data_IF_676687288755
#
_entry.id   IF_676687288755
#
_cell.length_a   1.000
_cell.length_b   1.000
_cell.length_c   1.000
_cell.angle_alpha   90.00
_cell.angle_beta   90.00
_cell.angle_gamma   90.00
#
_symmetry.space_group_name_H-M   'P 1'
#
loop_
_entity.id
_entity.type
_entity.pdbx_description
1 polymer ?
#
# COMPACT_ATOMS: atom_id res chain seq x y z
N UNK A 1 -34.12 48.43 6.33
CA UNK A 1 -34.35 47.66 7.83
C UNK A 1 -33.41 46.45 7.60
N UNK A 2 -32.13 46.11 7.63
CA UNK A 2 -31.58 45.48 6.74
C UNK A 2 -31.01 44.21 8.06
N UNK A 3 -31.26 43.10 7.85
CA UNK A 3 -31.54 41.78 8.42
C UNK A 3 -29.89 41.25 7.50
N UNK A 4 -28.84 41.66 8.27
CA UNK A 4 -27.81 41.14 7.68
C UNK A 4 -27.23 39.76 9.01
N UNK A 5 -27.57 38.53 8.05
CA UNK A 5 -27.02 37.37 9.14
C UNK A 5 -25.55 36.66 8.80
N UNK A 6 -24.56 37.29 9.03
CA UNK A 6 -23.28 37.05 9.82
C UNK A 6 -23.41 35.40 10.02
N UNK A 7 -22.65 34.33 9.23
CA UNK A 7 -22.50 32.88 9.70
C UNK A 7 -20.60 33.08 10.54
N UNK A 8 -20.36 32.54 11.08
CA UNK A 8 -19.37 32.26 12.11
C UNK A 8 -19.07 30.96 11.43
N UNK A 9 -17.83 30.49 10.57
CA UNK A 9 -17.44 29.37 10.48
C UNK A 9 -16.44 28.86 8.97
N UNK A 10 -15.47 29.59 8.74
CA UNK A 10 -14.83 28.85 7.68
C UNK A 10 -13.49 27.68 7.53
N UNK A 11 -14.36 26.50 7.49
CA UNK A 11 -13.67 25.81 7.43
C UNK A 11 -13.58 24.56 5.92
N UNK A 12 -12.76 25.28 5.14
CA UNK A 12 -13.14 24.56 3.87
C UNK A 12 -12.84 23.48 3.72
N UNK A 13 -13.92 22.20 3.38
CA UNK A 13 -13.88 21.40 3.87
C UNK A 13 -13.86 21.13 2.06
N UNK A 14 -11.53 20.89 1.78
CA UNK A 14 -11.25 20.34 0.26
C UNK A 14 -11.48 18.81 -0.08
N UNK A 15 -11.95 18.61 -0.78
CA UNK A 15 -12.40 17.17 -1.36
C UNK A 15 -11.17 16.19 -1.04
N UNK A 16 -11.42 15.26 -1.12
CA UNK A 16 -10.96 13.55 -0.71
C UNK A 16 -11.68 13.36 -2.13
N UNK A 17 -11.45 13.46 -3.31
CA UNK A 17 -11.81 12.26 -3.97
C UNK A 17 -11.61 10.93 -3.88
N UNK A 18 -12.62 10.04 -3.98
CA UNK A 18 -12.19 8.66 -3.91
C UNK A 18 -12.59 8.13 -4.76
N UNK A 19 -12.32 8.72 -5.96
CA UNK A 19 -12.21 8.49 -7.61
C UNK A 19 -11.25 7.50 -7.51
N UNK A 20 -11.25 6.20 -7.76
CA UNK A 20 -10.67 5.16 -9.12
C UNK A 20 -10.64 3.66 -8.69
N UNK A 21 -11.49 3.21 -8.53
CA UNK A 21 -11.50 1.73 -9.69
C UNK A 21 -10.60 0.80 -9.12
N UNK A 22 -10.72 0.16 -7.67
CA UNK A 22 -10.09 -1.67 -7.72
C UNK A 22 -10.52 -2.39 -9.35
N UNK A 23 -9.83 -2.49 -9.83
CA UNK A 23 -10.14 -3.11 -11.17
C UNK A 23 -10.31 -4.77 -11.06
N UNK A 24 -11.68 -4.87 -11.26
CA UNK A 24 -11.83 -6.35 -11.24
C UNK A 24 -11.51 -6.70 -12.93
N UNK A 25 -10.48 -7.33 -12.89
CA UNK A 25 -9.58 -7.75 -13.76
C UNK A 25 -8.61 -9.36 -13.69
N UNK A 26 -8.98 -10.40 -13.28
CA UNK A 26 -8.41 -11.88 -13.83
C UNK A 26 -7.57 -11.41 -14.69
N UNK A 27 -6.46 -11.06 -14.80
CA UNK A 27 -5.91 -11.52 -16.02
C UNK A 27 -4.41 -12.04 -15.08
N UNK A 28 -3.92 -13.33 -15.52
CA UNK A 28 -2.19 -13.69 -14.85
C UNK A 28 -1.47 -13.04 -15.08
N UNK A 29 -1.20 -11.91 -14.80
CA UNK A 29 -0.06 -10.55 -14.66
C UNK A 29 0.88 -11.41 -14.60
N UNK A 30 1.68 -11.61 -15.54
CA UNK A 30 3.02 -12.06 -16.04
C UNK A 30 4.09 -11.65 -14.96
N UNK A 31 4.00 -10.41 -14.52
CA UNK A 31 4.69 -9.66 -13.11
C UNK A 31 4.04 -8.79 -12.31
N UNK A 32 3.20 -10.22 -11.21
CA UNK A 32 2.31 -9.89 -10.68
C UNK A 32 3.07 -8.44 -9.44
N UNK A 33 2.17 -8.06 -9.04
CA UNK A 33 2.86 -7.17 -7.77
C UNK A 33 2.90 -8.40 -6.21
N UNK A 34 3.93 -8.52 -5.45
CA UNK A 34 4.37 -9.03 -5.14
C UNK A 34 4.29 -8.13 -3.05
N UNK A 35 3.90 -8.30 -2.16
CA UNK A 35 4.19 -7.61 -1.17
C UNK A 35 5.07 -8.50 -0.04
N UNK A 36 6.36 -7.82 0.19
CA UNK A 36 6.72 -8.82 1.59
C UNK A 36 7.10 -8.24 3.10
N UNK A 37 7.01 -9.58 3.51
CA UNK A 37 6.27 -9.34 5.58
C UNK A 37 7.36 -9.76 5.64
N UNK A 38 8.26 -8.84 7.03
CA UNK A 38 8.88 -9.19 7.84
C UNK A 38 8.49 -10.31 8.55
N UNK A 39 9.47 -11.44 8.99
CA UNK A 39 9.35 -12.63 9.42
C UNK A 39 9.11 -12.42 11.10
N UNK A 40 9.69 -11.53 11.74
CA UNK A 40 9.56 -11.24 13.07
C UNK A 40 8.27 -9.98 13.52
N UNK A 41 8.18 -8.96 12.49
CA UNK A 41 7.09 -8.12 13.28
C UNK A 41 5.52 -8.51 12.46
N UNK A 42 5.98 -8.89 11.16
CA UNK A 42 4.61 -9.76 10.15
C UNK A 42 4.34 -8.44 9.31
N UNK A 43 4.91 -7.23 10.06
CA UNK A 43 4.46 -5.56 9.11
C UNK A 43 5.05 -5.92 7.55
N UNK A 44 4.10 -5.56 6.74
CA UNK A 44 3.57 -5.53 5.77
C UNK A 44 4.59 -4.28 4.50
N UNK A 45 5.87 -3.87 4.14
CA UNK A 45 6.42 -2.98 4.12
C UNK A 45 6.86 -2.14 2.54
N UNK A 46 7.10 -3.54 1.97
CA UNK A 46 7.73 -3.65 0.48
C UNK A 46 6.59 -3.89 -0.70
N UNK A 47 6.62 -3.08 -1.59
CA UNK A 47 5.74 -3.93 -2.55
C UNK A 47 7.11 -4.01 -3.52
N UNK A 48 6.87 -4.72 -4.30
CA UNK A 48 7.81 -5.23 -5.15
C UNK A 48 7.34 -5.98 -6.55
N UNK A 49 7.43 -5.82 -7.64
CA UNK A 49 6.79 -6.85 -8.63
C UNK A 49 8.50 -8.22 -8.84
N UNK A 50 7.73 -9.28 -8.95
CA UNK A 50 8.35 -10.54 -9.77
C UNK A 50 7.83 -11.24 -10.93
N UNK A 51 8.89 -11.73 -11.66
CA UNK A 51 8.10 -12.19 -12.38
C UNK A 51 7.86 -14.07 -12.29
N UNK A 52 6.93 -14.41 -12.05
CA UNK A 52 6.30 -15.68 -11.48
C UNK A 52 6.84 -16.70 -12.95
N UNK A 53 7.33 -16.69 -14.27
CA UNK A 53 7.48 -17.39 -14.97
C UNK A 53 8.96 -18.06 -14.50
N UNK A 54 9.94 -16.87 -14.32
CA UNK A 54 11.55 -17.07 -14.08
C UNK A 54 11.85 -17.46 -12.65
N UNK A 55 11.18 -17.21 -11.04
CA UNK A 55 10.90 -17.23 -10.38
C UNK A 55 9.90 -17.72 -9.72
N UNK A 56 9.28 -18.76 -9.61
CA UNK A 56 8.12 -19.45 -9.38
C UNK A 56 8.13 -19.50 -7.78
N UNK A 57 9.11 -19.77 -7.28
CA UNK A 57 9.47 -20.01 -5.57
C UNK A 57 9.27 -18.59 -4.86
N UNK A 58 9.03 -19.18 -3.71
CA UNK A 58 8.77 -18.13 -2.51
C UNK A 58 10.07 -17.30 -2.57
N UNK A 59 9.59 -15.75 -2.68
CA UNK A 59 10.89 -15.17 -2.21
C UNK A 59 11.43 -14.82 -1.09
N UNK A 60 12.78 -14.69 -0.06
CA UNK A 60 12.90 -14.47 1.02
C UNK A 60 14.20 -13.94 0.83
N UNK A 61 14.15 -12.37 1.06
CA UNK A 61 15.43 -11.21 0.37
C UNK A 61 15.96 -10.67 2.47
N UNK A 62 16.92 -10.58 3.04
CA UNK A 62 17.14 -9.51 3.85
C UNK A 62 16.95 -8.11 3.22
N UNK A 63 15.84 -7.70 4.07
CA UNK A 63 15.51 -6.34 4.07
C UNK A 63 15.90 -5.58 5.38
N UNK A 64 15.99 -3.80 5.67
CA UNK A 64 15.97 -3.05 6.74
C UNK A 64 14.50 -3.28 6.87
N UNK A 65 13.98 -3.71 8.29
CA UNK A 65 12.62 -3.45 9.21
C UNK A 65 12.14 -1.88 9.63
N UNK A 66 11.90 -1.24 9.42
CA UNK A 66 11.68 0.03 10.33
C UNK A 66 11.07 -0.13 11.50
N UNK A 67 10.17 -1.05 12.01
CA UNK A 67 9.68 -1.31 13.05
C UNK A 67 11.21 -1.84 14.06
N UNK A 68 11.44 -2.95 13.45
CA UNK A 68 12.49 -4.19 14.37
C UNK A 68 14.15 -2.69 14.26
N UNK A 69 13.74 -2.03 13.36
CA UNK A 69 15.09 -1.10 13.01
C UNK A 69 16.69 -2.08 12.58
N UNK A 70 16.23 -3.05 11.90
CA UNK A 70 17.27 -4.02 11.81
C UNK A 70 16.84 -4.54 10.55
N UNK A 71 18.09 -5.20 9.83
CA UNK A 71 18.35 -6.34 8.44
C UNK A 71 17.82 -7.70 8.77
N UNK A 72 16.21 -7.56 8.60
CA UNK A 72 15.48 -8.72 8.53
C UNK A 72 15.08 -9.42 7.36
N UNK A 73 15.42 -11.34 7.67
CA UNK A 73 14.36 -12.08 6.92
C UNK A 73 12.87 -11.47 6.54
N UNK A 74 12.78 -10.93 4.66
CA UNK A 74 11.27 -10.79 4.45
C UNK A 74 11.17 -11.64 3.30
N UNK A 75 9.92 -12.26 3.90
CA UNK A 75 9.36 -13.20 2.71
C UNK A 75 8.05 -12.24 1.83
N UNK A 76 7.99 -13.01 1.27
CA UNK A 76 6.90 -13.00 0.04
C UNK A 76 5.62 -13.30 0.71
N UNK A 77 4.08 -12.34 0.91
CA UNK A 77 2.69 -12.67 1.00
C UNK A 77 1.98 -11.92 0.02
N UNK A 78 0.80 -13.08 0.03
CA UNK A 78 -0.45 -12.52 -0.55
C UNK A 78 -1.36 -11.43 -0.66
#
# INVERSE_FOLDING_TARGET
>A
MIHSVSLPGGSKLVLIPSSERHSIVAATDVRPKITLACQECKHRNYITRKNRRNDPDRLEIKKYCPNCRTHRAHRETR
#
